data_IF_713465973210
#
_entry.id   IF_713465973210
#
_cell.length_a   1.000
_cell.length_b   1.000
_cell.length_c   1.000
_cell.angle_alpha   90.00
_cell.angle_beta   90.00
_cell.angle_gamma   90.00
#
_symmetry.space_group_name_H-M   'P 1'
#
loop_
_entity.id
_entity.type
_entity.pdbx_description
1 polymer ?
#
# COMPACT_ATOMS: atom_id res chain seq x y z
N UNK A 1 -21.49 11.65 -10.99
CA UNK A 1 -20.63 10.70 -11.93
C UNK A 1 -19.46 10.18 -11.36
N UNK A 2 -18.98 9.01 -10.37
CA UNK A 2 -18.04 8.63 -10.27
C UNK A 2 -16.48 9.40 -10.71
N UNK A 3 -15.71 9.99 -10.10
CA UNK A 3 -14.21 10.31 -10.97
C UNK A 3 -13.82 8.46 -11.18
N UNK A 4 -12.83 8.58 -12.21
CA UNK A 4 -12.39 7.77 -12.40
C UNK A 4 -11.41 8.02 -13.22
N UNK A 5 -10.19 7.13 -12.66
CA UNK A 5 -8.92 7.31 -12.83
C UNK A 5 -8.51 7.15 -14.03
N UNK A 6 -7.51 8.31 -15.04
CA UNK A 6 -7.20 8.76 -15.95
C UNK A 6 -5.57 8.13 -16.03
N UNK A 7 -5.07 8.20 -17.21
CA UNK A 7 -3.42 8.35 -17.82
C UNK A 7 -3.30 9.70 -18.11
N UNK A 8 -4.44 10.37 -17.86
CA UNK A 8 -4.28 12.36 -18.95
C UNK A 8 -2.60 13.05 -18.00
N UNK A 9 -3.02 12.25 -16.80
CA UNK A 9 -1.70 13.32 -15.78
C UNK A 9 -0.30 12.61 -16.44
N UNK A 10 -0.26 11.79 -16.39
CA UNK A 10 1.02 10.82 -16.43
C UNK A 10 1.12 10.73 -18.26
N UNK A 11 0.53 11.25 -18.71
CA UNK A 11 0.49 11.38 -20.67
C UNK A 11 1.37 12.77 -20.58
N UNK A 12 0.55 13.89 -19.91
CA UNK A 12 1.19 15.10 -19.99
C UNK A 12 2.64 15.17 -19.18
N UNK A 13 2.75 14.79 -18.32
CA UNK A 13 3.95 15.07 -17.30
C UNK A 13 5.19 14.19 -18.22
N UNK A 14 4.73 12.86 -18.73
CA UNK A 14 5.77 12.34 -19.94
C UNK A 14 6.28 13.28 -20.98
N UNK A 15 5.33 13.87 -21.68
CA UNK A 15 5.34 15.15 -22.72
C UNK A 15 6.33 16.36 -22.16
N UNK A 16 5.90 17.05 -20.44
CA UNK A 16 6.76 18.22 -20.59
C UNK A 16 8.04 17.71 -19.79
N UNK A 17 8.47 16.06 -19.08
CA UNK A 17 9.41 16.27 -18.48
C UNK A 17 10.33 15.32 -19.08
N UNK A 18 9.67 14.41 -19.78
CA UNK A 18 10.47 13.27 -21.02
C UNK A 18 11.25 12.41 -19.54
N UNK A 19 10.11 11.47 -19.52
CA UNK A 19 11.23 10.40 -18.59
C UNK A 19 9.76 9.40 -17.53
N UNK A 20 10.21 7.99 -17.30
CA UNK A 20 9.29 7.46 -16.50
C UNK A 20 8.33 7.96 -15.58
N UNK A 21 7.32 8.16 -14.85
CA UNK A 21 6.64 8.63 -13.97
C UNK A 21 5.68 7.46 -13.23
N UNK A 22 6.73 7.38 -12.15
CA UNK A 22 6.09 6.54 -11.43
C UNK A 22 4.72 6.69 -10.50
N UNK A 23 3.94 6.38 -10.19
CA UNK A 23 2.66 5.85 -9.05
C UNK A 23 2.87 5.46 -7.64
N UNK A 24 2.83 5.79 -6.82
CA UNK A 24 3.26 5.18 -5.38
C UNK A 24 1.80 5.46 -4.49
N UNK A 25 1.61 4.35 -3.99
CA UNK A 25 0.53 4.40 -2.53
C UNK A 25 0.93 3.27 -1.65
N UNK A 26 0.23 3.29 -0.48
CA UNK A 26 0.56 2.51 0.69
C UNK A 26 -1.23 1.48 0.80
N UNK A 27 -1.25 0.46 1.35
CA UNK A 27 -2.06 -0.39 2.40
C UNK A 27 -1.60 -0.47 3.42
N UNK A 28 -2.15 -0.61 4.71
CA UNK A 28 -2.05 -1.03 6.23
C UNK A 28 -1.66 -0.09 7.02
N UNK A 29 -2.03 1.06 6.60
CA UNK A 29 -1.39 2.03 8.02
C UNK A 29 -2.51 1.87 9.51
N UNK A 30 -4.12 1.57 9.31
CA UNK A 30 -4.66 1.79 10.19
C UNK A 30 -5.07 0.50 11.25
N UNK A 31 -4.85 -0.69 10.71
CA UNK A 31 -4.31 -2.22 10.92
C UNK A 31 -3.69 -2.41 12.57
N UNK A 32 -4.12 -2.88 13.45
CA UNK A 32 -3.53 -3.15 14.75
C UNK A 32 -2.13 -4.32 14.71
N UNK A 33 -2.48 -4.57 13.61
CA UNK A 33 -1.51 -6.22 13.33
C UNK A 33 -0.91 -6.15 11.85
N UNK A 34 0.10 -6.90 11.77
CA UNK A 34 0.66 -6.72 10.69
C UNK A 34 1.59 -5.39 9.95
N UNK A 35 2.47 -5.72 8.40
CA UNK A 35 3.00 -4.63 8.00
C UNK A 35 2.13 -3.23 7.40
N UNK A 36 2.80 -2.62 7.08
CA UNK A 36 2.48 -1.68 5.95
C UNK A 36 3.26 -1.90 4.36
N UNK A 37 2.43 -1.79 3.47
CA UNK A 37 2.71 -2.30 1.96
C UNK A 37 2.28 -1.19 0.86
N UNK A 38 4.27 -0.70 0.83
CA UNK A 38 4.08 0.56 -0.35
C UNK A 38 4.41 -0.18 -1.46
N UNK A 39 3.95 0.24 -2.69
CA UNK A 39 4.04 0.02 -4.21
C UNK A 39 4.65 1.33 -4.68
N UNK A 40 5.61 1.14 -5.53
CA UNK A 40 5.61 2.15 -7.03
C UNK A 40 5.15 1.40 -8.04
N UNK A 41 4.25 1.94 -9.12
CA UNK A 41 4.55 1.37 -10.48
C UNK A 41 4.55 2.60 -11.82
N UNK A 42 5.22 1.99 -12.35
CA UNK A 42 5.61 2.92 -13.80
C UNK A 42 4.70 1.84 -14.83
N UNK A 43 3.63 2.48 -15.04
CA UNK A 43 2.64 1.87 -16.30
C UNK A 43 3.13 1.98 -17.86
N UNK A 44 3.27 1.47 -18.59
CA UNK A 44 3.51 1.43 -19.81
C UNK A 44 2.49 1.86 -20.97
N UNK A 45 2.22 3.14 -21.46
CA UNK A 45 1.38 3.76 -21.96
C UNK A 45 0.74 2.38 -23.13
N UNK A 46 1.33 1.82 -23.50
CA UNK A 46 1.49 0.89 -24.92
C UNK A 46 0.22 -0.58 -24.11
N UNK A 47 -0.10 -0.66 -22.64
CA UNK A 47 -0.09 -1.77 -22.57
C UNK A 47 -0.72 -1.83 -20.69
N UNK A 48 -1.29 -0.88 -20.73
CA UNK A 48 -2.12 -0.52 -19.42
C UNK A 48 -3.10 -1.74 -19.79
N UNK A 49 -3.01 -1.98 -18.22
CA UNK A 49 -4.72 -3.53 -18.16
C UNK A 49 -5.50 -3.06 -18.04
N UNK A 50 -6.74 -2.95 -18.61
CA UNK A 50 -8.10 -2.59 -18.15
C UNK A 50 -8.56 -2.96 -16.59
N UNK A 51 -9.34 -2.03 -15.96
CA UNK A 51 -10.00 -2.51 -14.95
C UNK A 51 -9.51 -1.83 -13.86
N UNK A 52 -8.10 -0.98 -14.28
CA UNK A 52 -7.56 -0.41 -12.75
C UNK A 52 -8.28 0.75 -12.74
N UNK A 53 -8.71 0.97 -11.08
CA UNK A 53 -9.37 1.45 -10.69
C UNK A 53 -8.97 2.13 -9.31
N UNK A 54 -9.74 2.94 -8.60
CA UNK A 54 -9.64 2.72 -6.80
C UNK A 54 -9.77 1.10 -6.66
N UNK A 55 -8.65 1.06 -5.55
CA UNK A 55 -8.77 -0.26 -4.74
C UNK A 55 -9.51 -0.62 -3.69
N UNK A 56 -10.47 0.56 -3.55
CA UNK A 56 -11.18 0.61 -2.12
C UNK A 56 -12.36 -0.19 -2.59
N UNK A 57 -12.98 0.19 -4.29
CA UNK A 57 -13.99 0.41 -4.61
C UNK A 57 -13.97 -1.23 -5.33
N UNK A 58 -13.16 -1.15 -5.82
CA UNK A 58 -13.17 -2.63 -6.47
C UNK A 58 -12.92 -3.82 -5.32
N UNK A 59 -13.61 -4.64 -5.79
CA UNK A 59 -14.22 -6.21 -5.16
C UNK A 59 -12.69 -7.17 -4.90
N UNK A 60 -12.28 -8.07 -3.82
CA UNK A 60 -11.29 -8.75 -3.61
C UNK A 60 -10.86 -9.65 -4.84
N UNK A 61 -11.86 -10.39 -5.39
CA UNK A 61 -11.45 -11.13 -7.01
C UNK A 61 -11.27 -10.42 -7.78
N UNK A 62 -11.28 -9.23 -8.32
CA UNK A 62 -11.31 -7.73 -9.30
C UNK A 62 -10.25 -7.85 -9.25
N UNK A 63 -9.39 -7.15 -8.02
CA UNK A 63 -7.91 -6.90 -7.38
C UNK A 63 -7.05 -8.02 -7.57
N UNK A 64 -7.33 -9.59 -6.94
CA UNK A 64 -6.50 -10.26 -8.17
C UNK A 64 -6.62 -10.98 -9.01
N UNK A 65 -7.51 -10.68 -10.08
CA UNK A 65 -7.35 -10.98 -11.24
C UNK A 65 -6.33 -9.48 -11.77
N UNK A 66 -6.47 -8.23 -11.54
CA UNK A 66 -5.81 -7.41 -12.22
C UNK A 66 -4.23 -7.42 -11.96
N UNK A 67 -3.97 -7.65 -10.52
CA UNK A 67 -2.57 -7.92 -10.21
C UNK A 67 -1.70 -8.56 -11.29
N UNK A 68 -1.51 -10.02 -11.09
CA UNK A 68 -1.31 -10.07 -12.28
C UNK A 68 -0.33 -9.56 -13.79
N UNK A 69 -1.71 -8.95 -13.91
CA UNK A 69 -1.70 -8.04 -15.33
C UNK A 69 -0.43 -6.89 -15.19
N UNK A 70 -0.86 -5.84 -13.81
CA UNK A 70 -0.19 -5.13 -13.54
C UNK A 70 1.50 -5.87 -13.42
N UNK A 71 1.86 -6.99 -12.69
CA UNK A 71 2.76 -7.43 -12.85
C UNK A 71 3.71 -7.64 -14.00
N UNK A 72 2.81 -8.31 -15.17
CA UNK A 72 3.36 -8.30 -16.35
C UNK A 72 3.82 -7.30 -17.38
N UNK A 73 2.91 -6.34 -17.13
CA UNK A 73 3.57 -5.55 -18.13
C UNK A 73 3.49 -3.72 -17.33
N UNK A 74 3.91 -3.99 -15.93
CA UNK A 74 4.24 -2.58 -16.36
C UNK A 74 5.53 -3.06 -15.04
N UNK A 75 6.18 -1.52 -14.44
CA UNK A 75 7.56 -2.04 -14.03
C UNK A 75 6.97 -1.67 -12.13
N UNK A 76 7.54 -2.45 -11.44
CA UNK A 76 6.88 -2.87 -10.20
C UNK A 76 8.23 -2.58 -8.95
N UNK A 77 7.60 -1.67 -8.12
CA UNK A 77 8.67 -1.74 -6.79
C UNK A 77 7.53 -2.23 -5.53
N UNK A 78 8.16 -2.74 -4.40
CA UNK A 78 7.21 -2.98 -3.48
C UNK A 78 8.42 -2.87 -2.38
N UNK A 79 7.62 -1.76 -1.09
CA UNK A 79 8.63 -1.72 -0.46
C UNK A 79 7.38 -2.08 1.20
N UNK A 80 8.11 -3.12 1.95
CA UNK A 80 7.32 -3.37 3.53
C UNK A 80 8.04 -3.03 4.17
N UNK A 81 6.82 -2.07 5.06
CA UNK A 81 8.20 -1.87 6.64
C UNK A 81 6.95 -2.43 7.94
N UNK A 82 7.51 -3.53 8.57
CA UNK A 82 7.37 -4.56 9.60
C UNK A 82 6.83 -3.59 10.36
N UNK A 83 6.57 -4.65 11.70
CA UNK A 83 5.94 -3.73 12.73
C UNK A 83 6.91 -2.96 13.58
N UNK A 84 8.19 -3.98 13.98
CA UNK A 84 9.54 -3.26 14.54
C UNK A 84 9.81 -1.49 14.11
N UNK A 85 9.70 -1.50 12.91
CA UNK A 85 9.87 -0.06 11.60
C UNK A 85 8.71 0.64 12.53
N UNK A 86 7.32 0.22 12.11
CA UNK A 86 5.70 0.59 12.96
C UNK A 86 6.09 1.53 13.95
N UNK A 87 6.72 0.51 15.09
CA UNK A 87 6.42 0.80 16.51
C UNK A 87 7.67 1.69 17.12
N UNK A 88 9.19 1.79 16.01
CA UNK A 88 10.15 2.49 16.62
C UNK A 88 9.82 3.88 15.75
N UNK A 89 9.18 4.21 14.49
CA UNK A 89 9.66 5.18 13.34
C UNK A 89 8.12 5.99 13.71
N UNK A 90 7.29 5.42 14.64
CA UNK A 90 5.91 5.44 13.67
C UNK A 90 5.31 5.15 12.41
N UNK A 91 4.33 5.14 12.61
CA UNK A 91 2.78 4.49 11.51
C UNK A 91 3.40 5.82 10.11
N UNK A 92 3.61 7.20 10.49
CA UNK A 92 3.88 7.95 9.29
C UNK A 92 4.93 7.91 8.76
N UNK A 93 5.84 7.75 9.50
CA UNK A 93 7.69 7.84 8.80
C UNK A 93 7.79 6.26 8.36
N UNK A 94 7.27 5.28 9.10
CA UNK A 94 7.11 3.67 8.35
C UNK A 94 6.55 3.83 7.17
N UNK A 95 5.49 4.59 6.92
CA UNK A 95 5.06 4.88 5.45
C UNK A 95 5.79 5.45 4.34
N UNK A 96 6.06 6.27 4.87
CA UNK A 96 7.34 6.95 4.11
C UNK A 96 8.27 6.57 3.88
N UNK A 97 9.27 5.55 4.68
CA UNK A 97 9.86 4.45 4.40
C UNK A 97 9.89 3.49 3.39
N UNK A 98 8.54 3.05 3.71
CA UNK A 98 8.06 1.79 2.58
C UNK A 98 7.85 2.36 1.02
N UNK A 99 7.48 3.67 1.07
CA UNK A 99 6.81 4.37 -0.32
C UNK A 99 8.90 4.97 -0.94
N UNK A 100 9.82 4.88 0.17
CA UNK A 100 11.03 5.12 -0.85
C UNK A 100 11.79 3.70 -1.23
N UNK A 101 10.99 2.66 -0.01
CA UNK A 101 11.90 1.68 -0.78
C UNK A 101 11.34 0.91 -1.48
N UNK A 102 9.71 1.17 -1.94
CA UNK A 102 9.08 0.92 -3.20
C UNK A 102 9.70 1.60 -4.42
N UNK A 103 9.83 2.76 -4.57
CA UNK A 103 10.79 3.68 -5.74
C UNK A 103 11.82 3.08 -5.73
N UNK A 104 13.01 2.59 -4.87
CA UNK A 104 13.81 1.74 -5.05
C UNK A 104 14.58 0.62 -5.70
N UNK A 105 12.84 0.12 -5.52
CA UNK A 105 12.87 -1.14 -5.96
C UNK A 105 12.68 -1.56 -7.29
N UNK A 106 12.46 -0.27 -8.03
CA UNK A 106 11.90 -0.21 -9.37
C UNK A 106 13.03 -0.36 -10.33
N UNK A 107 13.27 -1.01 -11.45
CA UNK A 107 14.44 -1.12 -12.57
C UNK A 107 14.76 -0.21 -12.75
N UNK A 108 13.30 0.53 -13.26
CA UNK A 108 13.90 2.14 -13.98
C UNK A 108 13.84 3.13 -13.21
N UNK A 109 14.94 4.48 -12.72
CA UNK A 109 14.61 5.42 -11.83
C UNK A 109 13.57 6.19 -12.77
N UNK A 110 12.66 7.02 -11.91
CA UNK A 110 11.56 7.57 -12.62
C UNK A 110 12.24 8.45 -12.81
N UNK A 111 11.28 9.87 -13.34
CA UNK A 111 11.88 11.34 -13.63
C UNK A 111 10.71 11.76 -12.30
N UNK A 112 9.84 11.62 -11.88
CA UNK A 112 8.54 12.30 -11.23
C UNK A 112 7.93 11.03 -10.74
N UNK A 113 7.93 11.33 -9.62
CA UNK A 113 6.99 9.83 -8.45
C UNK A 113 5.61 10.92 -8.05
N UNK A 114 4.41 10.30 -8.74
CA UNK A 114 3.33 10.95 -8.07
C UNK A 114 2.75 10.17 -6.62
N UNK A 115 2.45 10.97 -5.05
CA UNK A 115 2.58 9.84 -4.68
C UNK A 115 0.69 10.74 -3.68
N UNK A 116 0.45 8.93 -3.29
CA UNK A 116 -0.84 9.60 -3.09
C UNK A 116 -0.68 10.02 -1.33
N UNK A 117 -2.05 11.10 -1.18
CA UNK A 117 -1.66 11.82 0.12
C UNK A 117 -0.95 13.20 -0.09
N UNK A 118 -0.59 13.33 0.64
CA UNK A 118 -0.30 14.90 1.52
C UNK A 118 1.38 14.99 1.56
N UNK A 119 1.73 13.24 2.23
CA UNK A 119 3.08 13.46 2.56
C UNK A 119 3.73 12.83 1.60
N UNK A 120 5.22 13.49 1.20
CA UNK A 120 5.91 12.45 0.36
C UNK A 120 7.31 11.71 0.89
N UNK A 121 8.09 10.80 0.61
CA UNK A 121 9.11 10.49 1.39
C UNK A 121 10.11 11.29 0.13
N UNK A 122 11.38 11.32 1.25
CA UNK A 122 12.56 11.96 0.40
C UNK A 122 13.19 10.92 -0.39
N UNK A 123 13.11 11.16 -1.94
CA UNK A 123 13.58 10.52 -3.22
C UNK A 123 14.47 11.65 -4.28
N UNK A 124 15.38 10.70 -4.75
CA UNK A 124 16.72 11.01 -5.76
C UNK A 124 15.61 11.79 -7.07
N UNK A 125 14.34 11.49 -7.45
CA UNK A 125 13.24 12.03 -8.13
C UNK A 125 13.07 13.04 -7.90
N UNK A 126 12.10 13.85 -8.84
CA UNK A 126 11.13 14.76 -8.23
C UNK A 126 9.87 14.35 -7.48
N UNK A 127 8.80 15.10 -6.63
CA UNK A 127 8.22 14.08 -6.16
C UNK A 127 6.58 15.00 -6.30
N UNK A 128 5.79 14.79 -6.63
CA UNK A 128 4.39 15.35 -6.33
C UNK A 128 3.56 14.69 -5.79
N UNK A 129 2.72 15.38 -4.98
CA UNK A 129 1.29 14.51 -3.69
C UNK A 129 0.33 14.50 -4.48
N UNK A 130 -0.37 13.66 -4.31
CA UNK A 130 -2.28 13.87 -4.95
C UNK A 130 -2.83 13.52 -4.02
N UNK A 131 -3.98 14.13 -3.53
CA UNK A 131 -4.85 14.15 -2.13
C UNK A 131 -6.02 12.99 -3.16
N UNK A 132 -6.18 12.14 -2.95
CA UNK A 132 -7.09 10.84 -3.52
C UNK A 132 -6.54 10.12 -5.07
N UNK A 133 -5.28 10.19 -5.11
CA UNK A 133 -4.41 10.42 -6.18
C UNK A 133 -4.97 9.27 -6.62
N UNK A 134 -4.99 7.84 -6.25
CA UNK A 134 -5.71 6.40 -6.45
C UNK A 134 -6.88 6.54 -7.42
N UNK A 135 -8.03 7.66 -7.23
CA UNK A 135 -9.22 8.35 -8.08
C UNK A 135 -8.59 9.22 -10.02
N UNK A 136 -7.43 9.28 -9.11
CA UNK A 136 -7.31 10.69 -9.95
C UNK A 136 -6.17 10.00 -11.25
N UNK A 137 -5.63 9.21 -10.90
CA UNK A 137 -4.21 8.99 -11.68
C UNK A 137 -3.54 7.10 -11.63
N UNK A 138 -3.67 6.68 -12.85
CA UNK A 138 -4.02 5.45 -13.26
C UNK A 138 -2.66 4.23 -12.68
N UNK A 139 -1.51 5.23 -12.58
CA UNK A 139 -0.13 4.62 -12.06
C UNK A 139 -0.42 4.57 -10.57
N UNK A 140 -1.13 5.55 -9.92
CA UNK A 140 -1.04 5.61 -8.69
C UNK A 140 -2.16 4.40 -7.71
N UNK A 141 -3.35 4.38 -8.89
CA UNK A 141 -4.42 3.26 -8.56
C UNK A 141 -3.68 1.82 -8.97
N UNK A 142 -3.00 1.77 -9.86
CA UNK A 142 -1.92 0.32 -10.10
C UNK A 142 -1.36 0.21 -8.82
N UNK A 143 -0.43 0.89 -8.03
CA UNK A 143 0.19 1.00 -7.28
C UNK A 143 -0.48 0.51 -6.13
N UNK A 144 -1.56 1.00 -5.56
CA UNK A 144 -3.00 1.05 -4.54
C UNK A 144 -3.07 -0.45 -4.90
N UNK A 145 -3.61 -1.11 -5.86
CA UNK A 145 -4.08 -2.34 -5.46
C UNK A 145 -2.69 -3.04 -5.81
N UNK A 146 -1.93 -3.27 -5.95
CA UNK A 146 -0.06 -3.92 -5.53
C UNK A 146 0.12 -3.55 -4.18
N UNK A 147 -0.34 -2.44 -3.62
CA UNK A 147 0.26 -2.56 -1.97
C UNK A 147 -0.96 -3.62 -1.23
N UNK A 148 -2.33 -3.27 -1.99
CA UNK A 148 -3.20 -4.18 -1.17
C UNK A 148 -3.29 -5.41 -1.55
N UNK A 149 -2.96 -5.95 -2.50
CA UNK A 149 -3.01 -7.63 -2.94
C UNK A 149 -1.82 -8.16 -1.99
N UNK A 150 -0.47 -7.41 -2.25
CA UNK A 150 0.64 -8.06 -1.34
C UNK A 150 0.79 -7.93 -0.10
N UNK A 151 -0.20 -7.12 0.89
CA UNK A 151 -0.41 -7.04 1.90
C UNK A 151 -1.50 -7.36 2.46
N UNK A 152 -2.61 -8.20 1.68
CA UNK A 152 -3.70 -8.91 2.26
C UNK A 152 -2.63 -10.52 1.89
N UNK A 153 -2.41 -10.78 0.79
CA UNK A 153 -1.61 -12.06 1.15
C UNK A 153 -0.75 -12.82 1.87
N UNK A 154 0.12 -11.41 2.42
CA UNK A 154 0.90 -11.81 3.80
C UNK A 154 0.02 -12.14 5.21
N UNK A 155 -1.21 -11.25 4.92
CA UNK A 155 -2.63 -11.19 6.21
C UNK A 155 -3.03 -12.47 6.32
N UNK A 156 -3.27 -13.01 5.09
CA UNK A 156 -4.13 -14.40 4.96
C UNK A 156 -2.74 -15.59 5.34
N UNK A 157 -1.32 -15.21 4.79
CA UNK A 157 -0.52 -16.33 5.09
C UNK A 157 -0.11 -16.33 6.55
N UNK A 158 0.03 -14.90 7.22
CA UNK A 158 -0.12 -14.74 8.72
C UNK A 158 -1.12 -15.48 9.45
N UNK A 159 -2.53 -15.53 9.59
CA UNK A 159 -3.65 -15.91 9.21
C UNK A 159 -3.78 -17.63 10.06
N UNK A 160 -2.67 -18.80 8.88
CA UNK A 160 -2.54 -19.25 8.58
C UNK A 160 -1.52 -20.17 9.91
N UNK A 161 -0.56 -19.16 9.75
CA UNK A 161 0.43 -19.70 11.36
C UNK A 161 -0.06 -19.03 12.80
N UNK A 162 -1.13 -18.50 12.62
CA UNK A 162 -1.95 -17.48 13.93
C UNK A 162 -3.16 -18.08 13.69
N UNK A 163 -3.76 -18.73 13.42
CA UNK A 163 -5.34 -19.07 13.21
C UNK A 163 -6.88 -18.69 14.16
N UNK A 164 -5.62 -18.41 15.60
CA UNK A 164 -7.10 -17.77 16.57
C UNK A 164 -7.08 -16.44 16.50
N UNK A 165 -6.15 -15.64 16.05
CA UNK A 165 -6.91 -14.66 15.30
C UNK A 165 -7.50 -13.66 14.19
N UNK A 166 -7.45 -14.58 13.72
CA UNK A 166 -8.53 -14.61 11.88
C UNK A 166 -8.42 -13.57 11.25
N UNK A 167 -6.44 -12.99 10.95
CA UNK A 167 -5.89 -12.42 10.23
C UNK A 167 -6.22 -12.74 8.91
N UNK A 168 -6.84 -13.75 8.24
CA UNK A 168 -7.07 -13.88 7.34
C UNK A 168 -8.37 -13.46 6.06
N UNK A 169 -9.16 -13.12 7.36
CA UNK A 169 -10.57 -12.45 7.36
C UNK A 169 -10.28 -11.19 7.60
N UNK A 170 -9.70 -10.33 8.52
CA UNK A 170 -9.69 -8.48 8.45
C UNK A 170 -8.46 -7.77 8.31
N UNK A 171 -7.45 -8.81 7.92
CA UNK A 171 -6.42 -8.44 7.21
C UNK A 171 -5.69 -7.09 8.56
N UNK A 172 -5.79 -8.06 10.26
CA UNK A 172 -5.40 -7.10 11.17
C UNK A 172 -5.91 -5.73 11.62
N UNK A 173 -7.16 -5.47 11.17
CA UNK A 173 -8.20 -4.27 11.52
C UNK A 173 -8.79 -4.56 13.12
N UNK A 174 -8.82 -3.75 13.74
CA UNK A 174 -9.16 -3.48 14.85
C UNK A 174 -10.92 -4.09 14.79
N UNK A 175 -11.21 -5.50 14.45
CA UNK A 175 -13.01 -5.51 14.35
C UNK A 175 -12.78 -6.49 15.54
N UNK A 176 -14.50 -6.38 16.21
CA UNK A 176 -14.49 -7.21 17.07
C UNK A 176 -13.87 -8.30 17.36
N UNK A 177 -14.27 -9.51 16.28
CA UNK A 177 -13.25 -10.76 16.39
C UNK A 177 -11.83 -10.49 16.46
N UNK A 178 -11.33 -9.61 16.39
CA UNK A 178 -9.81 -9.05 16.15
C UNK A 178 -9.62 -8.79 17.65
N UNK A 179 -10.12 -7.30 18.44
CA UNK A 179 -10.51 -7.25 19.94
C UNK A 179 -10.77 -8.62 20.70
N UNK A 180 -11.41 -9.27 20.29
CA UNK A 180 -11.72 -10.53 21.07
C UNK A 180 -10.63 -11.40 21.36
N UNK A 181 -9.93 -12.00 20.55
CA UNK A 181 -8.69 -12.64 20.02
C UNK A 181 -7.73 -11.97 20.51
N UNK A 182 -7.24 -10.61 20.69
CA UNK A 182 -6.42 -10.02 21.19
C UNK A 182 -6.57 -9.59 23.13
N UNK A 183 -7.59 -10.40 23.25
CA UNK A 183 -7.88 -10.04 24.85
C UNK A 183 -7.71 -11.52 25.05
N UNK A 184 -8.32 -12.20 24.71
CA UNK A 184 -8.20 -13.69 25.00
C UNK A 184 -6.57 -14.27 25.00
N UNK A 185 -5.95 -14.32 23.92
CA UNK A 185 -4.56 -14.70 23.95
C UNK A 185 -3.11 -13.62 23.71
N UNK A 186 -3.81 -12.72 24.04
CA UNK A 186 -2.60 -11.72 24.00
C UNK A 186 -2.47 -10.82 22.92
N UNK A 187 -1.05 -10.04 23.11
CA UNK A 187 -0.52 -9.63 21.96
C UNK A 187 0.15 -10.34 21.16
N UNK A 188 1.03 -10.62 20.08
CA UNK A 188 2.06 -11.04 19.15
C UNK A 188 2.79 -10.61 18.76
N UNK A 189 4.26 -10.75 18.37
CA UNK A 189 5.17 -10.24 17.75
C UNK A 189 4.77 -9.45 16.82
N UNK A 190 3.21 -9.82 16.32
CA UNK A 190 2.97 -9.20 14.79
C UNK A 190 1.91 -8.06 15.22
N UNK A 191 1.62 -7.83 16.12
CA UNK A 191 0.90 -6.24 17.07
C UNK A 191 1.69 -5.48 17.14
N UNK A 192 1.15 -4.04 16.54
CA UNK A 192 1.73 -2.65 16.44
C UNK A 192 1.83 -2.77 18.22
N UNK A 193 2.43 -2.50 19.16
CA UNK A 193 2.70 -2.27 20.27
C UNK A 193 2.48 -0.32 20.73
N UNK A 194 2.85 0.12 19.51
CA UNK A 194 2.75 1.87 19.59
C UNK A 194 1.31 2.34 19.38
N UNK A 195 0.37 1.31 18.85
CA UNK A 195 -0.98 1.78 18.87
C UNK A 195 -2.17 1.88 20.14
N UNK A 196 -2.84 2.39 20.32
CA UNK A 196 -3.47 2.16 21.58
C UNK A 196 -4.27 1.20 21.95
N UNK A 197 -5.45 0.79 21.12
CA UNK A 197 -6.02 -0.46 21.23
C UNK A 197 -4.96 -1.95 21.70
N UNK A 198 -3.67 -1.89 21.32
CA UNK A 198 -2.48 -3.01 21.58
C UNK A 198 -2.24 -2.85 22.92
N UNK A 199 -1.85 -1.29 23.25
CA UNK A 199 -1.54 -1.26 24.20
C UNK A 199 -2.09 -0.95 25.50
N UNK A 200 -3.59 -0.85 25.24
CA UNK A 200 -4.49 -1.59 26.45
C UNK A 200 -4.72 -2.98 27.16
N UNK A 201 -4.76 -3.37 25.97
CA UNK A 201 -4.29 -5.31 25.90
C UNK A 201 -3.35 -5.83 26.73
N UNK A 202 -2.14 -4.73 26.72
CA UNK A 202 -0.96 -5.34 27.25
C UNK A 202 -1.33 -4.56 28.52
N UNK A 203 -1.98 -3.65 29.04
CA UNK A 203 -1.79 -3.01 30.01
C UNK A 203 -0.91 -1.84 30.40
N UNK A 204 -0.34 -1.23 29.22
CA UNK A 204 0.28 -0.24 28.93
C UNK A 204 -0.35 1.27 28.69
N UNK A 205 -1.19 1.38 28.99
CA UNK A 205 -2.30 2.23 28.78
C UNK A 205 -3.08 2.96 29.62
#
# INVERSE_FOLDING_TARGET
MAIQATFELEANELMVKGGPIAGVDEAGRGPWAGPVVAAAVILDPERIPQGIGDSKVLMPEEREAIFPRIMATAIVGIGIADVDRIDRDNILNATLWAMSEAVKALSVRPRLALIDGNKAPRLACETRTLVRGDALCLSIAAASIVAKVTRDRLMVKLGRELPHYGFERHKGYGTPEHQYALSTHGATEHHRRSFRPVQLALGLA
#
